data_IF_417863032139
#
_entry.id   IF_417863032139
#
_cell.length_a   1.000
_cell.length_b   1.000
_cell.length_c   1.000
_cell.angle_alpha   90.00
_cell.angle_beta   90.00
_cell.angle_gamma   90.00
#
_symmetry.space_group_name_H-M   'P 1'
#
loop_
_entity.id
_entity.type
_entity.pdbx_description
1 polymer ?
#
# COMPACT_ATOMS: atom_id res chain seq x y z
N UNK A 1 -54.63 60.59 18.98
CA UNK A 1 -53.16 59.63 19.42
C UNK A 1 -53.59 58.35 19.05
N UNK A 2 -52.64 57.70 18.47
CA UNK A 2 -51.51 58.05 17.63
C UNK A 2 -51.65 56.37 16.43
N UNK A 3 -50.81 56.62 15.77
CA UNK A 3 -50.81 56.07 14.54
C UNK A 3 -49.51 54.52 14.33
N UNK A 4 -50.17 53.11 14.77
CA UNK A 4 -49.60 52.52 14.63
C UNK A 4 -49.06 52.34 13.62
N UNK A 5 -48.35 52.39 12.42
CA UNK A 5 -47.76 52.04 11.21
C UNK A 5 -46.89 51.14 11.79
N UNK A 6 -47.53 49.54 11.64
CA UNK A 6 -46.95 47.93 11.31
C UNK A 6 -46.03 48.03 9.99
N UNK A 7 -44.37 48.43 10.36
CA UNK A 7 -43.43 48.37 8.84
C UNK A 7 -43.28 46.69 8.78
N UNK A 8 -44.08 46.03 7.95
CA UNK A 8 -43.22 44.86 7.63
C UNK A 8 -42.15 44.70 7.22
N UNK A 9 -40.84 44.50 7.50
CA UNK A 9 -39.82 44.16 6.85
C UNK A 9 -39.86 43.07 5.95
N UNK A 10 -40.17 43.33 4.49
CA UNK A 10 -39.82 42.52 3.25
C UNK A 10 -38.88 42.40 3.62
N UNK A 11 -38.16 41.30 3.77
CA UNK A 11 -36.94 40.87 3.87
C UNK A 11 -36.91 40.61 1.88
N UNK A 12 -35.99 41.62 1.33
CA UNK A 12 -35.59 41.31 -0.39
C UNK A 12 -35.23 39.96 -0.64
N UNK A 13 -35.60 38.75 -0.83
CA UNK A 13 -35.00 37.62 -1.76
C UNK A 13 -34.41 38.16 -2.84
N UNK A 14 -33.02 38.41 -3.06
CA UNK A 14 -33.03 38.34 -4.30
C UNK A 14 -32.49 37.19 -4.79
N UNK A 15 -32.70 36.41 -5.71
CA UNK A 15 -32.42 35.62 -6.17
C UNK A 15 -31.16 36.02 -7.09
N UNK A 16 -30.87 34.64 -7.95
CA UNK A 16 -29.45 34.76 -8.33
C UNK A 16 -28.99 35.41 -9.30
N UNK A 17 -28.70 35.97 -10.38
CA UNK A 17 -28.68 36.35 -11.80
C UNK A 17 -27.96 35.32 -12.20
N UNK A 18 -28.44 34.61 -13.38
CA UNK A 18 -27.89 34.07 -14.98
C UNK A 18 -26.50 33.79 -14.88
N UNK A 19 -25.85 35.37 -14.98
CA UNK A 19 -24.62 35.53 -15.16
C UNK A 19 -23.74 35.13 -13.68
N UNK A 20 -24.54 35.34 -12.83
CA UNK A 20 -23.71 34.82 -11.60
C UNK A 20 -23.53 33.31 -11.33
N UNK A 21 -24.83 32.69 -11.70
CA UNK A 21 -24.54 31.06 -11.17
C UNK A 21 -23.78 30.46 -12.84
N UNK A 22 -23.69 31.34 -14.01
CA UNK A 22 -22.60 30.92 -14.72
C UNK A 22 -20.96 31.06 -14.39
N UNK A 23 -20.79 32.60 -13.68
CA UNK A 23 -19.24 32.74 -13.03
C UNK A 23 -19.28 31.66 -12.46
N UNK A 24 -20.10 31.23 -11.11
CA UNK A 24 -19.66 30.21 -10.14
C UNK A 24 -19.62 29.08 -10.77
N UNK A 25 -20.27 28.12 -12.11
CA UNK A 25 -20.05 27.24 -12.22
C UNK A 25 -18.80 27.18 -13.23
N UNK A 26 -17.81 28.13 -14.03
CA UNK A 26 -16.69 28.23 -14.74
C UNK A 26 -16.26 28.01 -13.99
N UNK A 27 -15.96 28.97 -12.18
CA UNK A 27 -14.95 28.65 -11.45
C UNK A 27 -14.58 27.42 -10.92
N UNK A 28 -15.88 26.46 -10.45
CA UNK A 28 -16.40 25.23 -9.72
C UNK A 28 -15.73 24.03 -11.02
N UNK A 29 -15.76 24.33 -11.73
CA UNK A 29 -15.32 23.61 -13.58
C UNK A 29 -14.00 23.63 -13.43
N UNK A 30 -13.31 24.68 -13.14
CA UNK A 30 -11.92 25.06 -13.14
C UNK A 30 -11.01 24.04 -11.80
N UNK A 31 -12.02 24.47 -10.33
CA UNK A 31 -11.15 23.82 -9.40
C UNK A 31 -11.31 22.26 -9.49
N UNK A 32 -12.08 22.20 -9.96
CA UNK A 32 -12.42 20.12 -10.25
C UNK A 32 -11.43 19.81 -11.31
N UNK A 33 -11.30 20.36 -12.19
CA UNK A 33 -10.38 20.15 -12.80
C UNK A 33 -8.83 20.40 -12.25
N UNK A 34 -8.50 20.71 -11.30
CA UNK A 34 -7.01 20.75 -10.78
C UNK A 34 -7.31 19.62 -9.37
N UNK A 35 -7.84 19.68 -9.08
CA UNK A 35 -8.53 18.72 -7.96
C UNK A 35 -8.29 17.68 -8.23
N UNK A 36 -8.88 16.67 -9.52
CA UNK A 36 -9.19 15.51 -9.62
C UNK A 36 -8.03 14.88 -9.47
N UNK A 37 -7.32 15.04 -10.20
CA UNK A 37 -5.71 14.10 -10.73
C UNK A 37 -5.19 14.14 -9.18
N UNK A 38 -5.14 14.95 -8.61
CA UNK A 38 -4.44 15.28 -6.67
C UNK A 38 -5.12 14.27 -5.93
N UNK A 39 -6.34 14.24 -6.05
CA UNK A 39 -7.34 13.15 -5.31
C UNK A 39 -6.72 11.61 -5.72
N UNK A 40 -7.05 11.63 -7.08
CA UNK A 40 -6.92 10.12 -7.58
C UNK A 40 -5.55 9.94 -6.97
N UNK A 41 -4.11 10.75 -7.24
CA UNK A 41 -3.01 10.71 -6.98
C UNK A 41 -2.76 9.80 -5.16
N UNK A 42 -3.65 10.78 -4.10
CA UNK A 42 -3.67 10.57 -2.68
C UNK A 42 -4.44 9.38 -2.25
N UNK A 43 -5.35 8.98 -3.07
CA UNK A 43 -6.10 7.52 -2.78
C UNK A 43 -5.09 6.56 -3.66
N UNK A 44 -4.35 6.76 -4.01
CA UNK A 44 -3.56 5.72 -4.61
C UNK A 44 -2.37 5.59 -4.07
N UNK A 45 -2.10 6.30 -3.28
CA UNK A 45 -0.79 6.34 -2.00
C UNK A 45 -1.76 5.77 -0.69
N UNK A 46 -2.53 6.21 -0.45
CA UNK A 46 -3.14 6.05 0.92
C UNK A 46 -3.63 4.56 0.67
N UNK A 47 -3.68 3.80 -0.65
CA UNK A 47 -4.01 2.68 -0.74
C UNK A 47 -3.01 1.32 -0.67
N UNK A 48 -1.71 1.92 -1.31
CA UNK A 48 -0.44 1.49 -0.96
C UNK A 48 0.41 1.34 0.36
N UNK A 49 -0.02 2.37 1.50
CA UNK A 49 0.20 2.80 2.48
C UNK A 49 -0.54 1.67 3.36
N UNK A 50 -1.61 1.59 3.07
CA UNK A 50 -2.94 0.71 3.60
C UNK A 50 -2.31 -0.82 3.64
N UNK A 51 -2.18 -1.06 2.30
CA UNK A 51 -1.43 -2.41 1.91
C UNK A 51 -0.41 -2.96 3.19
N UNK A 52 1.03 -1.69 2.14
CA UNK A 52 1.98 -1.85 3.31
C UNK A 52 2.34 -2.20 4.79
N UNK A 53 0.91 -1.68 5.42
CA UNK A 53 0.86 -1.68 6.59
C UNK A 53 0.09 -2.73 7.17
N UNK A 54 -0.53 -3.65 6.53
CA UNK A 54 -1.63 -5.12 5.96
C UNK A 54 -0.37 -6.01 6.17
N UNK A 55 0.32 -5.64 5.19
CA UNK A 55 1.52 -6.67 4.98
C UNK A 55 2.31 -6.84 6.09
N UNK A 56 3.05 -5.66 6.54
CA UNK A 56 4.12 -5.18 8.10
C UNK A 56 3.03 -6.21 8.91
N UNK A 57 1.64 -6.39 9.17
CA UNK A 57 0.68 -7.59 9.62
C UNK A 57 0.90 -8.45 10.00
N UNK A 58 0.75 -9.57 8.85
CA UNK A 58 0.98 -10.36 8.19
C UNK A 58 2.27 -10.91 8.58
N UNK A 59 3.29 -9.97 8.14
CA UNK A 59 4.38 -10.81 8.52
C UNK A 59 5.09 -10.89 9.96
N UNK A 60 4.34 -9.51 10.72
CA UNK A 60 4.64 -9.79 11.66
C UNK A 60 4.37 -11.17 13.05
N UNK A 61 2.71 -11.40 12.41
CA UNK A 61 2.04 -12.58 12.56
C UNK A 61 2.53 -13.73 12.25
N UNK A 62 3.27 -14.00 11.10
CA UNK A 62 3.86 -14.82 10.54
C UNK A 62 5.33 -15.74 11.85
N UNK A 63 5.83 -14.17 12.34
CA UNK A 63 6.91 -14.25 13.44
C UNK A 63 6.22 -14.78 14.44
N UNK A 64 5.33 -13.89 15.21
CA UNK A 64 4.58 -14.65 16.29
C UNK A 64 4.33 -15.92 16.03
N UNK A 65 3.80 -16.96 15.01
CA UNK A 65 3.21 -18.20 14.58
C UNK A 65 4.74 -18.54 15.76
N UNK A 66 5.68 -18.69 14.53
CA UNK A 66 6.96 -19.24 14.14
C UNK A 66 7.53 -19.62 15.49
N UNK A 67 7.74 -18.34 16.27
CA UNK A 67 8.10 -18.38 17.62
C UNK A 67 7.32 -19.54 19.02
N UNK A 68 5.47 -19.11 18.63
CA UNK A 68 4.75 -19.57 19.29
C UNK A 68 4.79 -21.07 19.32
N UNK A 69 4.49 -22.07 17.87
CA UNK A 69 4.80 -22.97 17.74
C UNK A 69 5.90 -23.97 17.23
N UNK A 70 7.15 -23.16 18.17
CA UNK A 70 8.36 -23.46 17.72
C UNK A 70 8.61 -24.34 16.44
N UNK A 71 8.07 -23.18 15.20
CA UNK A 71 8.26 -24.03 13.83
C UNK A 71 8.44 -22.89 12.98
N UNK A 72 9.38 -23.25 11.66
CA UNK A 72 9.56 -22.29 10.63
C UNK A 72 8.27 -22.10 10.19
N UNK A 73 7.87 -20.41 10.42
CA UNK A 73 6.63 -20.15 9.19
C UNK A 73 7.11 -19.30 8.21
N UNK A 74 6.53 -19.57 6.83
CA UNK A 74 6.87 -18.95 6.29
C UNK A 74 5.75 -18.25 5.02
N UNK A 75 6.03 -16.41 4.63
CA UNK A 75 4.79 -15.79 4.16
C UNK A 75 4.85 -15.98 3.03
N UNK A 76 4.13 -16.65 2.21
CA UNK A 76 3.88 -16.86 0.80
C UNK A 76 3.05 -15.49 0.37
N UNK A 77 3.46 -15.39 -1.46
CA UNK A 77 2.33 -14.74 -2.22
C UNK A 77 1.93 -15.18 -2.84
N UNK A 78 0.60 -14.69 -3.59
CA UNK A 78 0.09 -15.47 -4.68
C UNK A 78 -0.88 -14.09 -5.39
N UNK A 79 -0.49 -14.05 -6.62
CA UNK A 79 -1.21 -12.99 -7.42
C UNK A 79 -2.68 -13.25 -7.84
N UNK A 80 -3.38 -12.20 -7.53
CA UNK A 80 -4.98 -12.53 -7.81
C UNK A 80 -5.81 -11.59 -8.90
N UNK A 81 -6.11 -12.30 -9.89
CA UNK A 81 -7.14 -11.13 -10.47
C UNK A 81 -8.38 -10.78 -10.21
N UNK A 82 -8.58 -9.51 -10.34
CA UNK A 82 -9.83 -8.40 -10.08
C UNK A 82 -10.15 -7.69 -11.85
N UNK A 83 -10.51 -8.37 -12.69
CA UNK A 83 -11.18 -8.33 -13.68
C UNK A 83 -9.70 -7.64 -14.19
N UNK A 84 -9.88 -6.48 -14.77
CA UNK A 84 -8.98 -6.06 -15.90
C UNK A 84 -7.78 -5.62 -14.88
N UNK A 85 -7.72 -5.56 -13.31
CA UNK A 85 -6.29 -5.80 -12.43
C UNK A 85 -5.94 -7.07 -11.32
N UNK A 86 -4.83 -6.37 -10.85
CA UNK A 86 -4.17 -7.72 -10.43
C UNK A 86 -4.13 -6.95 -9.26
N UNK A 87 -4.24 -8.19 -7.89
CA UNK A 87 -3.89 -7.85 -6.58
C UNK A 87 -3.15 -9.06 -5.68
N UNK A 88 -2.54 -8.63 -4.54
CA UNK A 88 -1.92 -9.80 -4.21
C UNK A 88 -2.01 -9.96 -2.71
N UNK A 89 -2.09 -11.49 -2.71
CA UNK A 89 -2.35 -12.20 -1.46
C UNK A 89 -1.29 -12.50 -0.79
N UNK A 90 -0.89 -12.18 0.70
CA UNK A 90 -0.15 -12.35 1.44
C UNK A 90 -0.33 -13.37 2.29
N UNK A 91 -0.13 -14.71 2.94
CA UNK A 91 -0.53 -15.65 3.62
C UNK A 91 0.58 -16.41 4.27
N UNK A 92 0.23 -17.10 5.55
CA UNK A 92 1.20 -17.91 6.66
C UNK A 92 1.31 -19.01 6.39
N UNK A 93 1.94 -19.75 6.51
CA UNK A 93 2.09 -21.75 6.56
C UNK A 93 3.25 -21.69 7.22
N UNK A 94 3.27 -23.63 7.54
CA UNK A 94 4.69 -23.60 7.87
C UNK A 94 5.49 -24.13 6.40
N UNK A 95 6.95 -23.73 6.67
CA UNK A 95 7.76 -23.92 5.81
C UNK A 95 7.78 -24.66 4.88
N UNK A 96 7.18 -26.21 5.82
CA UNK A 96 7.18 -27.39 5.25
C UNK A 96 6.46 -27.51 3.96
N UNK A 97 4.95 -26.76 4.34
CA UNK A 97 4.30 -26.74 3.82
C UNK A 97 4.25 -26.25 2.16
N UNK A 98 3.85 -26.80 1.06
CA UNK A 98 3.76 -26.34 -0.04
C UNK A 98 2.51 -26.12 -0.81
N UNK A 99 1.41 -26.79 -0.08
CA UNK A 99 0.12 -26.51 -0.76
C UNK A 99 -0.51 -24.66 -0.89
N UNK A 100 -0.84 -24.92 -1.94
CA UNK A 100 -1.55 -23.69 -1.74
C UNK A 100 -2.42 -23.03 -1.18
N UNK A 101 -2.70 -21.71 -1.06
CA UNK A 101 -3.18 -21.42 -0.18
C UNK A 101 -5.00 -22.23 0.47
N UNK A 102 -4.90 -21.52 1.68
CA UNK A 102 -5.90 -22.74 2.22
C UNK A 102 -7.18 -21.77 3.37
N UNK A 103 -8.47 -22.10 2.77
CA UNK A 103 -9.33 -21.23 4.06
C UNK A 103 -8.74 -21.22 5.76
N UNK A 104 -8.15 -21.86 6.11
CA UNK A 104 -7.58 -21.59 7.79
C UNK A 104 -6.33 -20.90 7.65
N UNK A 105 -5.43 -20.59 6.37
CA UNK A 105 -4.28 -19.83 6.70
C UNK A 105 -4.74 -18.15 6.86
N UNK A 106 -3.37 -17.55 7.67
CA UNK A 106 -3.40 -16.82 8.01
C UNK A 106 -3.05 -15.42 6.78
N UNK A 107 -3.95 -14.97 6.24
CA UNK A 107 -4.10 -13.98 4.72
C UNK A 107 -4.32 -12.38 5.39
N UNK A 108 -4.02 -11.96 4.60
CA UNK A 108 -4.40 -10.71 4.09
C UNK A 108 -4.34 -10.12 2.47
N UNK A 109 -4.92 -9.43 2.22
CA UNK A 109 -5.60 -9.36 0.74
C UNK A 109 -4.83 -8.37 -0.07
N UNK A 110 -3.70 -7.56 0.23
CA UNK A 110 -3.72 -5.88 -0.23
C UNK A 110 -4.70 -5.14 -1.24
N UNK A 111 -4.61 -3.96 -1.14
CA UNK A 111 -5.68 -3.15 -1.95
C UNK A 111 -5.13 -3.41 -3.46
N UNK A 112 -6.60 -3.63 -4.27
CA UNK A 112 -6.47 -3.77 -5.75
C UNK A 112 -6.37 -2.41 -6.17
N UNK A 113 -5.59 -1.92 -6.82
CA UNK A 113 -4.43 -2.63 -7.93
C UNK A 113 -3.19 -2.66 -7.50
N UNK A 114 -2.74 -2.60 -6.37
CA UNK A 114 -1.32 -2.86 -5.97
C UNK A 114 -0.83 -4.62 -6.30
N UNK A 115 0.22 -4.58 -7.13
CA UNK A 115 1.00 -5.59 -7.57
C UNK A 115 2.37 -5.53 -7.17
N UNK A 116 2.72 -6.82 -6.97
CA UNK A 116 4.04 -7.21 -6.23
C UNK A 116 5.05 -7.60 -7.27
N UNK A 117 6.27 -7.08 -7.79
CA UNK A 117 7.09 -7.32 -8.58
C UNK A 117 8.85 -7.79 -8.19
N UNK A 118 9.45 -8.44 -8.59
CA UNK A 118 10.85 -8.78 -8.33
C UNK A 118 11.57 -7.71 -8.08
N UNK A 119 11.66 -6.83 -9.24
CA UNK A 119 12.80 -5.65 -8.80
C UNK A 119 11.53 -4.17 -9.50
N UNK A 120 12.08 -3.06 -9.35
CA UNK A 120 11.25 -2.38 -10.01
C UNK A 120 11.96 -2.02 -11.50
N UNK A 121 11.13 -2.10 -12.39
CA UNK A 121 11.50 -1.75 -13.84
C UNK A 121 10.61 -0.90 -14.57
N UNK A 122 10.94 -0.69 -16.36
CA UNK A 122 10.16 0.35 -16.70
C UNK A 122 10.45 1.92 -16.66
N UNK A 123 9.34 2.35 -17.80
CA UNK A 123 9.34 4.08 -17.51
C UNK A 123 9.20 4.50 -16.18
N UNK A 124 10.05 5.34 -15.34
CA UNK A 124 9.32 5.95 -14.36
C UNK A 124 9.77 5.31 -12.82
N UNK A 125 10.31 3.97 -13.20
CA UNK A 125 10.43 3.05 -11.93
C UNK A 125 11.81 3.61 -11.41
N UNK A 126 11.64 3.58 -9.81
CA UNK A 126 13.15 3.76 -8.77
C UNK A 126 14.27 2.58 -9.04
N UNK A 127 15.39 3.13 -9.12
CA UNK A 127 15.78 2.25 -8.42
C UNK A 127 16.00 1.19 -7.61
N UNK A 128 16.40 -0.26 -7.52
CA UNK A 128 16.44 -1.22 -6.24
C UNK A 128 16.96 -0.54 -5.37
N UNK A 129 16.30 -0.86 -4.10
CA UNK A 129 17.34 -0.98 -2.47
C UNK A 129 18.22 -1.69 -2.95
N UNK A 130 19.48 -1.00 -2.73
CA UNK A 130 20.81 -2.03 -1.98
C UNK A 130 21.37 -2.05 -1.21
N UNK A 131 22.45 -2.59 -0.67
CA UNK A 131 23.53 -2.95 0.61
C UNK A 131 23.83 -1.61 1.51
N UNK A 132 23.96 -0.34 0.40
CA UNK A 132 24.02 0.62 0.68
C UNK A 132 23.09 1.31 1.75
N UNK A 133 21.86 0.88 1.36
CA UNK A 133 20.56 1.73 1.24
C UNK A 133 19.86 0.66 2.54
N UNK A 134 20.43 -0.69 2.73
CA UNK A 134 19.46 -1.98 3.69
C UNK A 134 20.38 -2.19 4.63
N UNK A 135 22.10 -1.63 4.41
CA UNK A 135 22.68 -2.85 5.30
C UNK A 135 22.59 -3.68 5.19
N UNK A 136 22.33 -4.45 4.67
CA UNK A 136 22.22 -6.06 4.39
C UNK A 136 22.39 -6.32 2.74
N UNK A 137 22.59 -7.59 2.64
CA UNK A 137 22.19 -8.29 0.92
C UNK A 137 20.61 -8.80 0.84
N UNK A 138 19.90 -8.42 0.12
CA UNK A 138 18.48 -8.58 0.41
C UNK A 138 18.06 -9.90 -0.45
N UNK A 139 17.22 -10.66 0.10
CA UNK A 139 16.87 -12.18 -0.82
C UNK A 139 15.26 -11.30 -1.39
N UNK A 140 15.19 -12.22 -2.25
CA UNK A 140 13.87 -11.80 -3.18
C UNK A 140 12.84 -12.99 -2.83
N UNK A 141 13.31 -14.03 -2.60
CA UNK A 141 12.04 -15.31 -1.83
C UNK A 141 11.26 -15.30 -0.94
N UNK A 142 11.01 -16.24 -0.84
CA UNK A 142 9.31 -15.70 0.22
C UNK A 142 10.04 -15.67 1.58
N UNK A 143 9.33 -14.78 2.88
CA UNK A 143 10.75 -14.66 3.77
C UNK A 143 9.85 -15.85 4.84
N UNK A 144 10.67 -16.59 5.45
CA UNK A 144 10.56 -17.79 6.15
C UNK A 144 11.14 -16.94 8.08
N UNK A 145 10.32 -17.00 9.06
CA UNK A 145 10.82 -17.29 10.32
C UNK A 145 11.06 -17.97 11.17
N UNK A 146 12.78 -18.41 11.48
CA UNK A 146 12.66 -19.73 12.26
C UNK A 146 12.17 -19.27 14.16
N UNK A 147 12.27 -20.76 14.55
CA UNK A 147 11.55 -20.50 15.95
C UNK A 147 12.07 -19.41 16.94
N UNK A 148 13.50 -19.06 16.79
CA UNK A 148 13.67 -17.58 17.47
C UNK A 148 13.62 -16.23 17.03
N UNK A 149 12.60 -16.23 15.67
CA UNK A 149 11.57 -15.55 15.28
C UNK A 149 12.68 -14.45 14.53
N UNK A 150 13.84 -14.90 14.00
CA UNK A 150 14.35 -14.34 13.47
C UNK A 150 14.43 -14.67 11.91
N UNK A 151 14.25 -13.59 11.05
CA UNK A 151 13.84 -14.65 9.43
C UNK A 151 15.21 -15.09 8.56
N UNK A 152 14.68 -16.10 7.53
CA UNK A 152 15.52 -16.67 7.18
C UNK A 152 15.34 -17.03 5.62
N UNK A 153 15.85 -17.72 5.14
CA UNK A 153 15.88 -18.36 3.40
C UNK A 153 15.60 -19.76 3.74
N UNK A 154 14.23 -20.18 3.78
CA UNK A 154 14.16 -21.24 4.04
C UNK A 154 14.22 -22.53 3.07
N UNK A 155 15.13 -23.83 2.89
CA UNK A 155 15.65 -24.62 1.86
C UNK A 155 15.49 -25.95 2.52
N UNK A 156 14.98 -26.73 2.65
CA UNK A 156 15.35 -28.57 2.98
C UNK A 156 15.28 -28.56 4.07
N UNK A 157 14.92 -27.49 5.03
CA UNK A 157 14.92 -27.81 6.60
C UNK A 157 15.71 -26.92 6.99
N UNK A 158 16.98 -26.38 6.12
CA UNK A 158 17.77 -25.31 6.78
C UNK A 158 17.00 -24.08 6.88
N UNK A 159 17.45 -23.24 7.16
CA UNK A 159 16.66 -21.37 7.84
C UNK A 159 18.13 -20.67 8.43
N UNK A 160 19.00 -20.22 6.88
CA UNK A 160 19.97 -19.45 7.66
C UNK A 160 19.63 -18.12 7.33
N UNK A 161 19.78 -17.50 8.88
CA UNK A 161 19.51 -15.87 8.69
C UNK A 161 19.43 -15.02 7.40
N UNK A 162 19.09 -14.29 6.80
CA UNK A 162 18.69 -13.31 5.90
C UNK A 162 17.70 -12.14 6.35
N UNK A 163 18.21 -11.08 5.19
CA UNK A 163 17.23 -10.05 4.96
C UNK A 163 16.28 -10.07 3.88
N UNK A 164 15.11 -9.61 3.49
CA UNK A 164 14.63 -9.59 2.63
C UNK A 164 14.02 -8.27 2.22
N UNK A 165 13.37 -8.72 0.50
CA UNK A 165 12.69 -7.41 0.66
C UNK A 165 11.96 -7.58 -0.83
N UNK A 166 10.52 -6.53 -0.71
CA UNK A 166 9.50 -6.99 -1.76
C UNK A 166 8.78 -5.11 -2.43
N UNK A 167 8.98 -5.39 -3.48
CA UNK A 167 8.13 -4.00 -4.12
C UNK A 167 6.97 -4.53 -4.63
N UNK A 168 6.70 -3.12 -4.77
CA UNK A 168 5.12 -3.26 -5.22
C UNK A 168 4.77 -2.05 -5.75
N UNK A 169 3.87 -2.30 -6.96
CA UNK A 169 3.61 -0.87 -7.84
C UNK A 169 2.02 -1.18 -7.66
N UNK A 170 1.75 0.38 -7.81
CA UNK A 170 -0.19 0.36 -8.56
C UNK A 170 -0.10 0.63 -10.24
N UNK A 171 -1.47 0.92 -10.48
CA UNK A 171 -2.03 0.13 -11.70
C UNK A 171 -2.05 1.94 -12.27
N UNK A 172 -1.29 2.87 -12.12
CA UNK A 172 -1.38 4.24 -12.62
C UNK A 172 -0.20 3.99 -13.54
N UNK A 173 -1.09 5.34 -14.65
CA UNK A 173 0.21 5.57 -15.77
C UNK A 173 1.47 5.85 -15.23
N UNK A 174 2.27 4.74 -16.24
CA UNK A 174 4.18 5.20 -16.12
C UNK A 174 4.39 6.65 -15.25
N UNK A 175 3.96 7.48 -15.34
CA UNK A 175 4.76 8.65 -15.34
C UNK A 175 4.39 9.37 -13.20
N UNK A 176 2.97 8.61 -13.24
CA UNK A 176 2.53 8.77 -11.89
C UNK A 176 2.04 7.43 -11.29
N UNK A 177 3.07 6.39 -11.68
CA UNK A 177 3.11 5.30 -10.34
C UNK A 177 3.50 5.08 -9.33
N UNK A 178 2.51 4.86 -7.93
CA UNK A 178 2.80 4.85 -6.91
C UNK A 178 3.98 3.66 -7.01
N UNK A 179 5.04 3.93 -6.17
CA UNK A 179 5.75 2.72 -5.92
C UNK A 179 6.11 2.60 -4.51
N UNK A 180 6.15 1.53 -3.54
CA UNK A 180 6.34 0.71 -2.22
C UNK A 180 7.73 -0.33 -2.18
N UNK A 181 7.83 -0.48 -1.30
CA UNK A 181 9.22 -1.60 -0.52
C UNK A 181 8.35 -2.08 0.48
N UNK A 182 9.23 -3.27 1.05
CA UNK A 182 8.88 -3.69 2.35
C UNK A 182 9.92 -3.98 2.54
N UNK A 183 11.17 -4.23 2.93
CA UNK A 183 12.34 -4.93 3.47
C UNK A 183 12.67 -5.41 4.79
N UNK A 184 12.85 -6.44 5.33
CA UNK A 184 13.12 -7.18 6.66
C UNK A 184 14.60 -7.41 6.93
N UNK A 185 14.93 -6.54 7.38
CA UNK A 185 16.34 -7.05 8.00
C UNK A 185 17.02 -8.23 8.93
N UNK A 186 17.82 -8.59 8.35
CA UNK A 186 18.34 -10.04 9.12
C UNK A 186 17.69 -10.12 10.27
N UNK A 187 17.72 -8.93 11.42
CA UNK A 187 17.24 -8.95 12.66
C UNK A 187 15.55 -9.28 12.89
N UNK A 188 15.25 -9.01 12.25
CA UNK A 188 13.54 -8.75 12.37
C UNK A 188 13.04 -7.49 11.79
N UNK A 189 13.75 -6.53 11.62
CA UNK A 189 13.36 -5.23 11.58
C UNK A 189 12.31 -5.19 10.17
N UNK A 190 11.26 -4.89 10.22
CA UNK A 190 10.43 -4.39 9.37
C UNK A 190 10.44 -3.08 8.72
N UNK A 191 10.45 -2.57 7.52
CA UNK A 191 10.77 -1.26 7.19
C UNK A 191 9.83 -1.12 5.69
N UNK A 192 9.23 0.05 6.04
CA UNK A 192 8.40 0.27 4.92
C UNK A 192 9.10 1.18 3.74
N UNK A 193 8.76 1.25 2.69
CA UNK A 193 9.77 2.38 1.98
C UNK A 193 8.53 2.77 0.87
N UNK A 194 9.10 4.15 0.76
CA UNK A 194 7.83 4.81 -0.60
C UNK A 194 8.29 5.51 -1.65
N UNK A 195 8.37 6.02 -2.86
CA UNK A 195 9.40 6.20 -3.67
C UNK A 195 8.33 7.76 -4.01
N UNK A 196 9.47 8.90 -3.69
CA UNK A 196 9.32 10.50 -3.44
C UNK A 196 8.89 10.74 -5.16
N UNK A 197 9.26 9.75 -5.89
CA UNK A 197 9.64 10.74 -7.67
C UNK A 197 11.49 10.81 -7.44
N UNK A 198 12.06 10.77 -6.47
CA UNK A 198 13.14 11.31 -6.64
C UNK A 198 14.16 10.10 -5.95
N UNK A 199 13.85 10.00 -4.54
CA UNK A 199 14.17 9.34 -3.26
C UNK A 199 13.52 8.32 -2.61
N UNK A 200 13.78 6.93 -2.16
CA UNK A 200 12.95 6.15 -1.58
C UNK A 200 13.24 6.70 0.32
N UNK A 201 11.71 6.92 0.69
CA UNK A 201 11.69 7.61 2.00
C UNK A 201 10.91 6.69 2.98
N UNK A 202 10.86 6.81 3.99
CA UNK A 202 10.09 5.99 5.05
C UNK A 202 8.37 6.48 5.64
#
# INVERSE_FOLDING_TARGET
MANDKRNALRTNQAGFSLLEVMSVALISMIITMTALPNMINAIGNIRMRSSMTSLAGVLQNCRILAVKQNKAMTTHFVARAYGSSSGVIAYVKLAIDSSDLGTGDSQVQLEAPVTRVTAPSGPGAPPTLDVSQLSFTPQTGDPTFNPTGLPCAYSGGNCPNGGFIYYFHDARAAAQMGWAALSISPAGRLKKWYWSGSAWTD
#
